data_IF_867412216124
#
_entry.id   IF_867412216124
#
_cell.length_a   1.000
_cell.length_b   1.000
_cell.length_c   1.000
_cell.angle_alpha   90.00
_cell.angle_beta   90.00
_cell.angle_gamma   90.00
#
_symmetry.space_group_name_H-M   'P 1'
#
loop_
_entity.id
_entity.type
_entity.pdbx_description
1 polymer ?
#
# COMPACT_ATOMS: atom_id res chain seq x y z
N UNK A 1 37.06 -42.99 -33.36
CA UNK A 1 36.09 -41.96 -32.51
C UNK A 1 35.05 -41.95 -33.48
N UNK A 2 33.88 -42.06 -32.17
CA UNK A 2 32.87 -41.74 -33.06
C UNK A 2 32.51 -40.20 -32.54
N UNK A 3 31.77 -39.21 -33.00
CA UNK A 3 31.44 -38.13 -32.30
C UNK A 3 30.08 -38.25 -32.50
N UNK A 4 29.87 -37.84 -30.90
CA UNK A 4 28.75 -37.29 -30.58
C UNK A 4 28.13 -36.28 -31.15
N UNK A 5 27.17 -36.38 -32.77
CA UNK A 5 26.38 -35.69 -33.21
C UNK A 5 25.47 -34.96 -32.02
N UNK A 6 25.50 -34.19 -31.17
CA UNK A 6 23.97 -33.69 -30.78
C UNK A 6 22.91 -33.55 -31.97
N UNK A 7 22.36 -34.15 -31.91
CA UNK A 7 20.54 -33.88 -32.61
C UNK A 7 20.18 -32.43 -32.69
N UNK A 8 19.89 -32.07 -33.51
CA UNK A 8 19.48 -30.80 -33.88
C UNK A 8 17.60 -31.00 -33.45
N UNK A 9 17.66 -30.39 -32.16
CA UNK A 9 16.24 -31.04 -31.68
C UNK A 9 15.20 -29.80 -31.76
N UNK A 10 13.95 -29.88 -32.42
CA UNK A 10 13.55 -28.72 -32.45
C UNK A 10 12.80 -28.42 -31.72
N UNK A 11 12.78 -27.03 -30.71
CA UNK A 11 12.22 -26.77 -29.28
C UNK A 11 10.78 -26.49 -29.34
N UNK A 12 10.12 -26.87 -30.43
CA UNK A 12 9.05 -26.61 -30.81
C UNK A 12 8.11 -28.15 -30.73
N UNK A 13 9.48 -28.93 -30.70
CA UNK A 13 8.93 -30.36 -30.27
C UNK A 13 9.27 -31.09 -29.20
N UNK A 14 9.96 -30.35 -28.37
CA UNK A 14 10.20 -30.69 -26.85
C UNK A 14 8.83 -30.52 -25.98
N UNK A 15 9.03 -31.84 -25.13
CA UNK A 15 8.01 -31.61 -24.22
C UNK A 15 8.13 -31.51 -22.55
N UNK A 16 8.07 -30.61 -21.45
CA UNK A 16 8.54 -30.77 -20.17
C UNK A 16 8.78 -32.12 -19.63
N UNK A 17 10.20 -32.19 -19.19
CA UNK A 17 11.10 -31.37 -18.53
C UNK A 17 12.07 -31.08 -19.86
N UNK A 18 12.06 -30.72 -20.99
CA UNK A 18 13.33 -30.77 -22.07
C UNK A 18 12.95 -29.27 -22.52
N UNK A 19 11.70 -28.76 -22.35
CA UNK A 19 11.92 -27.44 -22.89
C UNK A 19 12.84 -26.39 -22.01
N UNK A 20 13.40 -25.37 -22.55
CA UNK A 20 14.51 -24.67 -21.71
C UNK A 20 13.39 -23.67 -20.74
N UNK A 21 12.26 -23.42 -20.68
CA UNK A 21 11.61 -22.97 -20.43
C UNK A 21 11.78 -23.35 -18.82
N UNK A 22 11.63 -21.31 -18.15
CA UNK A 22 12.32 -21.02 -16.90
C UNK A 22 11.69 -21.98 -15.39
N UNK A 23 12.00 -22.49 -15.01
CA UNK A 23 11.80 -23.43 -13.99
C UNK A 23 10.80 -22.79 -13.08
N UNK A 24 8.95 -24.00 -13.01
CA UNK A 24 7.90 -23.51 -12.69
C UNK A 24 6.77 -22.88 -13.33
N UNK A 25 7.32 -22.24 -14.45
CA UNK A 25 7.13 -21.92 -15.86
C UNK A 25 5.08 -21.95 -15.35
N UNK A 26 4.97 -23.55 -15.97
CA UNK A 26 3.79 -24.51 -15.19
C UNK A 26 2.43 -23.57 -14.65
N UNK A 27 3.18 -23.00 -13.17
CA UNK A 27 2.78 -22.67 -12.22
C UNK A 27 2.39 -21.00 -12.18
N UNK A 28 2.99 -20.55 -13.06
CA UNK A 28 2.91 -18.95 -13.25
C UNK A 28 1.94 -18.27 -13.61
N UNK A 29 1.19 -17.43 -13.27
CA UNK A 29 0.25 -16.79 -13.42
C UNK A 29 0.33 -15.51 -14.53
N UNK A 30 -0.83 -15.15 -15.16
CA UNK A 30 -0.40 -14.21 -16.26
C UNK A 30 -0.27 -12.88 -15.33
N UNK A 31 1.06 -12.11 -15.95
CA UNK A 31 2.09 -11.01 -15.40
C UNK A 31 2.69 -11.36 -14.41
N UNK A 32 2.90 -12.47 -13.72
CA UNK A 32 3.95 -12.89 -13.35
C UNK A 32 5.53 -12.86 -13.95
N UNK A 33 6.36 -12.36 -13.10
CA UNK A 33 7.52 -11.40 -13.92
C UNK A 33 8.83 -13.26 -12.68
N UNK A 34 9.52 -13.59 -13.72
CA UNK A 34 10.51 -14.72 -12.95
C UNK A 34 11.76 -13.74 -12.37
N UNK A 35 11.86 -14.00 -11.15
CA UNK A 35 12.87 -12.91 -10.57
C UNK A 35 14.08 -14.20 -10.20
N UNK A 36 15.25 -14.18 -10.89
CA UNK A 36 16.39 -15.06 -10.31
C UNK A 36 16.89 -14.71 -8.84
N UNK A 37 17.12 -15.73 -7.81
CA UNK A 37 17.44 -15.31 -6.75
C UNK A 37 19.34 -15.30 -6.55
N UNK A 38 20.27 -15.20 -7.69
CA UNK A 38 21.53 -15.24 -7.88
C UNK A 38 22.57 -16.55 -7.42
N UNK A 39 21.32 -17.62 -7.40
CA UNK A 39 21.95 -18.55 -7.10
C UNK A 39 21.85 -19.91 -8.07
N UNK A 40 21.66 -19.42 -9.36
CA UNK A 40 21.00 -20.06 -10.61
C UNK A 40 19.75 -21.10 -10.83
N UNK A 41 18.95 -19.95 -9.81
CA UNK A 41 17.27 -20.47 -9.86
C UNK A 41 16.55 -18.90 -9.43
N UNK A 42 15.51 -18.75 -9.26
CA UNK A 42 14.34 -18.09 -9.13
C UNK A 42 13.00 -18.39 -8.65
N UNK A 43 12.35 -17.26 -8.57
CA UNK A 43 10.47 -17.57 -8.49
C UNK A 43 10.06 -16.74 -9.39
N UNK A 44 8.37 -17.03 -9.70
CA UNK A 44 7.57 -16.10 -10.40
C UNK A 44 6.79 -15.60 -9.61
N UNK A 45 6.60 -14.38 -9.53
CA UNK A 45 6.10 -13.44 -8.43
C UNK A 45 5.29 -12.74 -9.66
N UNK A 46 4.27 -12.08 -8.69
CA UNK A 46 3.82 -10.30 -9.27
C UNK A 46 4.82 -9.20 -9.84
N UNK A 47 4.69 -8.74 -11.15
CA UNK A 47 5.51 -7.92 -11.42
C UNK A 47 5.54 -6.55 -10.46
N UNK A 48 4.12 -6.41 -9.56
CA UNK A 48 4.37 -5.32 -8.98
C UNK A 48 3.36 -6.08 -8.00
N UNK A 49 3.45 -5.72 -6.25
CA UNK A 49 2.43 -5.61 -5.24
C UNK A 49 1.83 -4.13 -5.08
N UNK A 50 0.83 -4.08 -4.20
CA UNK A 50 0.15 -3.03 -4.47
C UNK A 50 -1.48 -3.04 -3.31
N UNK A 51 -1.81 -2.30 -2.93
CA UNK A 51 -3.12 -1.91 -1.94
C UNK A 51 -3.64 -0.70 -2.46
N UNK A 52 -5.11 -0.60 -2.88
CA UNK A 52 -5.86 0.40 -3.18
C UNK A 52 -7.16 0.29 -2.03
N UNK A 53 -7.11 1.34 -0.79
CA UNK A 53 -8.27 1.05 -0.07
C UNK A 53 -8.79 2.39 -0.14
N UNK A 54 -9.95 2.72 0.06
CA UNK A 54 -11.10 4.25 0.35
C UNK A 54 -11.84 3.61 1.76
N UNK A 55 -12.40 5.17 1.76
CA UNK A 55 -13.12 5.25 2.55
C UNK A 55 -14.29 6.07 1.59
N UNK A 56 -15.86 5.15 1.63
CA UNK A 56 -16.83 5.49 0.65
C UNK A 56 -17.34 6.86 1.02
N UNK A 57 -17.09 8.03 -0.06
CA UNK A 57 -17.67 9.60 -0.08
C UNK A 57 -19.46 9.62 0.05
N UNK A 58 -19.21 10.31 0.96
CA UNK A 58 -20.80 10.70 1.28
C UNK A 58 -20.45 12.46 1.06
N UNK A 59 -21.09 13.03 0.01
CA UNK A 59 -21.58 14.07 0.27
C UNK A 59 -22.21 15.01 1.13
N UNK A 60 -23.08 14.15 1.65
CA UNK A 60 -24.23 14.92 2.45
C UNK A 60 -23.85 14.90 4.15
N UNK A 61 -22.84 14.02 4.41
CA UNK A 61 -22.62 13.83 5.92
C UNK A 61 -21.12 13.37 5.80
N UNK A 62 -20.09 13.65 6.67
CA UNK A 62 -18.70 13.18 7.20
C UNK A 62 -18.77 11.75 7.12
N UNK A 63 -18.20 11.05 5.67
CA UNK A 63 -17.90 9.40 5.65
C UNK A 63 -17.46 8.65 7.27
N UNK A 64 -16.80 9.85 8.15
CA UNK A 64 -15.88 10.15 9.23
C UNK A 64 -15.34 10.50 9.71
N UNK A 65 -15.55 10.66 11.07
CA UNK A 65 -15.29 11.65 12.24
C UNK A 65 -14.39 11.36 13.33
N UNK A 66 -13.30 12.22 13.32
CA UNK A 66 -12.36 11.76 14.10
C UNK A 66 -11.89 12.47 15.14
N UNK A 67 -12.42 12.33 16.30
CA UNK A 67 -12.16 12.72 17.59
C UNK A 67 -11.03 13.59 17.80
N UNK A 68 -10.04 14.41 17.42
CA UNK A 68 -8.97 14.79 16.74
C UNK A 68 -7.83 15.07 18.79
N UNK A 69 -7.34 14.79 18.74
CA UNK A 69 -6.50 15.50 19.80
C UNK A 69 -5.22 16.48 19.36
N UNK A 70 -4.64 16.95 20.62
CA UNK A 70 -3.49 17.70 20.69
C UNK A 70 -2.26 16.68 20.30
N UNK A 71 -2.42 15.28 20.44
CA UNK A 71 -1.50 14.50 20.41
C UNK A 71 -1.45 13.18 19.52
N UNK A 72 -1.04 12.99 18.53
CA UNK A 72 -1.24 12.11 17.27
C UNK A 72 -2.18 11.07 18.06
N UNK A 73 -2.95 10.88 17.53
CA UNK A 73 -3.76 9.61 17.28
C UNK A 73 -4.20 8.48 16.17
N UNK A 74 -4.52 7.68 16.52
CA UNK A 74 -4.77 6.73 14.90
C UNK A 74 -6.34 6.91 13.93
N UNK A 75 -5.83 7.41 12.80
CA UNK A 75 -7.77 7.63 12.39
C UNK A 75 -8.04 5.95 11.85
N UNK A 76 -9.51 5.52 12.25
CA UNK A 76 -9.92 4.27 12.39
C UNK A 76 -11.15 4.50 11.81
N UNK A 77 -11.23 4.82 10.37
CA UNK A 77 -12.14 4.97 9.39
C UNK A 77 -12.41 3.81 8.94
N UNK A 78 -13.33 3.19 8.14
CA UNK A 78 -13.82 1.75 8.02
C UNK A 78 -13.24 2.24 6.11
N UNK A 79 -12.19 1.35 6.19
CA UNK A 79 -11.69 1.37 4.71
C UNK A 79 -12.09 0.31 3.93
N UNK A 80 -13.02 0.12 3.20
CA UNK A 80 -12.86 -0.73 1.89
C UNK A 80 -12.00 -0.96 0.56
N UNK A 81 -11.39 -2.28 0.66
CA UNK A 81 -9.98 -2.45 -0.41
C UNK A 81 -10.84 -2.73 -1.42
N UNK A 82 -10.08 -1.92 -2.53
CA UNK A 82 -10.71 -1.76 -4.26
C UNK A 82 -9.43 -2.69 -4.87
N UNK A 83 -8.58 -2.80 -4.58
CA UNK A 83 -7.48 -3.63 -5.24
C UNK A 83 -6.53 -4.12 -4.02
N UNK A 84 -6.04 -5.59 -3.87
CA UNK A 84 -5.24 -5.39 -3.59
C UNK A 84 -4.01 -6.79 -4.06
N UNK A 85 -2.98 -6.84 -3.56
CA UNK A 85 -1.89 -7.79 -4.07
C UNK A 85 -0.95 -7.73 -2.99
N UNK A 86 -0.43 -8.99 -2.62
CA UNK A 86 0.62 -8.93 -1.88
C UNK A 86 0.01 -7.96 -0.64
N UNK A 87 -0.68 -7.31 -0.20
CA UNK A 87 -1.15 -6.47 0.85
C UNK A 87 -2.76 -7.09 1.68
N UNK A 88 -3.11 -6.68 2.65
CA UNK A 88 -4.27 -7.07 3.15
C UNK A 88 -5.11 -5.41 3.73
N UNK A 89 -5.72 -5.23 3.72
CA UNK A 89 -6.91 -4.09 3.63
C UNK A 89 -7.50 -4.34 5.41
N UNK A 90 -7.63 -3.78 6.44
CA UNK A 90 -8.45 -4.56 7.78
C UNK A 90 -8.64 -3.13 8.66
N UNK A 91 -9.85 -3.09 9.10
CA UNK A 91 -10.24 -2.25 10.22
C UNK A 91 -10.55 -2.85 11.48
N UNK A 92 -9.51 -3.81 11.71
CA UNK A 92 -9.45 -4.02 13.70
C UNK A 92 -8.05 -4.51 13.42
N UNK A 93 -7.66 -4.34 14.98
CA UNK A 93 -8.20 -3.02 15.81
C UNK A 93 -8.17 -2.10 15.64
N UNK A 94 -7.32 -1.37 14.60
CA UNK A 94 -6.79 0.14 13.44
C UNK A 94 -7.41 -0.13 11.99
N UNK A 95 -8.13 1.00 11.14
CA UNK A 95 -7.75 0.91 9.77
C UNK A 95 -6.08 0.85 9.56
N UNK A 96 -5.78 -0.02 8.84
CA UNK A 96 -4.33 -0.96 8.17
C UNK A 96 -4.42 -1.06 7.06
N UNK A 97 -3.51 -0.65 6.60
CA UNK A 97 -3.09 -1.69 5.23
C UNK A 97 -1.58 -2.11 6.09
N UNK A 98 -1.78 -3.71 5.65
CA UNK A 98 -0.59 -4.94 6.34
C UNK A 98 -0.24 -5.50 5.03
N UNK A 99 1.60 -5.64 4.90
CA UNK A 99 2.19 -6.29 3.66
C UNK A 99 1.92 -7.91 4.35
N UNK A 100 1.66 -8.60 3.22
CA UNK A 100 1.66 -10.08 3.30
C UNK A 100 2.44 -10.58 2.45
N UNK A 101 2.88 -10.10 1.56
CA UNK A 101 4.29 -10.66 0.32
C UNK A 101 5.36 -11.55 1.47
N UNK A 102 5.81 -12.09 0.82
CA UNK A 102 7.24 -13.54 1.16
C UNK A 102 8.36 -12.48 1.24
N UNK A 103 8.54 -11.51 0.17
CA UNK A 103 9.82 -10.74 -0.09
C UNK A 103 9.45 -9.41 0.52
N UNK A 104 11.15 -9.05 0.77
CA UNK A 104 11.05 -7.54 1.14
C UNK A 104 10.64 -6.44 -0.37
N UNK A 105 9.50 -5.58 0.22
CA UNK A 105 8.83 -4.82 -0.74
C UNK A 105 9.99 -3.21 -0.92
N UNK A 106 10.22 -2.80 -1.61
CA UNK A 106 10.07 -1.23 -2.07
C UNK A 106 8.96 -0.56 -2.07
N UNK A 107 8.45 0.37 -1.74
CA UNK A 107 7.07 1.25 -1.93
C UNK A 107 6.98 2.15 -2.20
N UNK A 108 5.96 3.01 -2.58
CA UNK A 108 5.88 4.28 -2.54
C UNK A 108 4.38 4.36 -1.91
N UNK A 109 3.78 5.29 -1.04
CA UNK A 109 2.88 5.46 -0.21
C UNK A 109 2.11 6.46 -0.49
N UNK A 110 0.82 7.02 -1.34
CA UNK A 110 0.25 8.15 -1.67
C UNK A 110 -1.32 7.83 -0.70
N UNK A 111 -1.43 8.77 -0.01
CA UNK A 111 -2.86 9.09 1.01
C UNK A 111 -3.40 10.61 0.47
N UNK A 112 -4.88 10.32 -0.62
CA UNK A 112 -5.90 11.75 -0.84
C UNK A 112 -6.78 11.70 -0.13
N UNK A 113 -6.78 12.85 0.99
CA UNK A 113 -7.57 12.73 2.00
C UNK A 113 -9.01 14.89 1.72
N UNK A 114 -10.15 14.56 1.77
CA UNK A 114 -11.11 15.47 1.59
C UNK A 114 -11.65 15.57 3.26
N UNK A 115 -11.57 16.85 3.75
CA UNK A 115 -11.57 16.88 5.44
C UNK A 115 -12.05 18.34 5.55
N UNK A 116 -12.91 18.61 6.61
CA UNK A 116 -13.42 20.00 6.73
C UNK A 116 -13.38 19.55 8.88
N UNK A 117 -12.93 20.51 9.26
CA UNK A 117 -13.55 21.13 10.63
C UNK A 117 -15.22 21.09 10.96
N UNK A 118 -15.48 20.55 12.18
CA UNK A 118 -17.02 20.36 11.83
C UNK A 118 -17.59 21.52 13.03
N UNK A 119 -16.84 22.22 13.71
CA UNK A 119 -17.35 23.50 14.21
C UNK A 119 -16.07 23.77 14.98
N UNK A 120 -16.66 25.62 14.72
CA UNK A 120 -15.61 26.94 15.41
C UNK A 120 -15.07 27.64 14.17
N UNK A 121 -13.51 27.80 14.48
CA UNK A 121 -12.51 28.96 14.38
C UNK A 121 -11.79 27.36 13.09
N UNK A 122 -10.67 28.30 12.43
CA UNK A 122 -9.82 27.46 11.85
C UNK A 122 -9.05 26.97 12.71
N UNK A 123 -8.50 25.52 12.28
CA UNK A 123 -7.40 25.08 13.28
C UNK A 123 -6.62 24.24 12.32
N UNK A 124 -5.48 24.27 13.20
CA UNK A 124 -3.95 23.17 11.67
C UNK A 124 -4.48 21.96 12.22
N UNK A 125 -4.20 21.29 11.39
CA UNK A 125 -4.28 19.42 12.20
C UNK A 125 -3.27 19.10 11.10
N UNK A 126 -2.89 18.40 11.65
CA UNK A 126 -1.43 17.29 11.53
C UNK A 126 -1.71 15.72 10.88
N UNK A 127 -1.33 15.42 9.83
CA UNK A 127 -1.18 14.23 9.64
C UNK A 127 -0.08 13.58 9.51
N UNK A 128 0.33 12.01 9.60
CA UNK A 128 1.27 11.66 9.48
C UNK A 128 1.04 10.15 9.21
N UNK A 129 1.99 9.38 8.30
CA UNK A 129 1.78 7.59 8.47
C UNK A 129 3.09 7.27 9.43
N UNK A 130 2.12 6.43 9.90
CA UNK A 130 2.93 5.63 10.70
C UNK A 130 3.36 4.06 9.93
N UNK A 131 4.23 3.55 10.18
CA UNK A 131 5.08 2.55 9.64
C UNK A 131 5.17 1.39 11.40
N UNK A 132 4.51 0.64 11.62
CA UNK A 132 4.35 -0.31 12.65
C UNK A 132 4.37 0.45 13.98
N UNK A 133 3.34 1.43 14.35
CA UNK A 133 3.26 2.16 14.94
C UNK A 133 4.40 3.19 15.44
N UNK A 134 5.32 3.19 14.57
CA UNK A 134 6.22 4.20 14.57
C UNK A 134 5.89 5.59 13.20
N UNK A 135 6.37 6.52 13.50
CA UNK A 135 6.63 7.87 12.36
C UNK A 135 6.98 7.32 10.91
N UNK A 136 6.79 7.76 10.20
CA UNK A 136 7.66 7.47 8.67
C UNK A 136 7.91 8.79 8.46
N UNK A 137 8.93 9.07 8.19
CA UNK A 137 9.79 10.22 7.72
C UNK A 137 9.46 10.58 6.72
N UNK A 138 9.15 12.04 6.34
CA UNK A 138 8.97 12.89 5.18
C UNK A 138 7.35 12.82 4.76
N UNK A 139 6.49 11.99 5.90
CA UNK A 139 5.19 11.84 5.20
C UNK A 139 4.40 12.97 6.46
N UNK A 140 4.80 13.40 6.97
CA UNK A 140 4.49 14.88 8.03
C UNK A 140 4.06 15.86 7.16
N UNK A 141 2.39 15.99 7.59
CA UNK A 141 1.78 17.67 6.64
C UNK A 141 1.09 18.21 7.74
N UNK A 142 0.93 19.54 7.36
CA UNK A 142 0.05 20.69 8.38
C UNK A 142 -0.15 21.05 7.62
N UNK A 143 -1.65 21.05 7.65
CA UNK A 143 -2.68 22.45 7.01
C UNK A 143 -3.83 23.11 7.97
N UNK A 144 -4.14 24.28 7.89
CA UNK A 144 -5.36 25.39 8.00
C UNK A 144 -6.46 24.46 7.42
N UNK A 145 -7.61 24.09 8.71
CA UNK A 145 -8.60 23.92 8.05
C UNK A 145 -9.52 24.65 8.61
N UNK A 146 -10.69 25.08 7.37
CA UNK A 146 -11.33 25.73 7.74
C UNK A 146 -12.74 25.05 8.24
N UNK A 147 -13.33 26.04 9.18
CA UNK A 147 -15.07 25.45 9.88
C UNK A 147 -15.54 25.55 8.25
N UNK A 148 -16.44 24.49 7.99
CA UNK A 148 -17.56 24.59 7.17
C UNK A 148 -17.27 24.65 5.92
N UNK A 149 -15.67 24.00 5.44
CA UNK A 149 -15.24 24.54 4.12
C UNK A 149 -14.48 23.39 4.04
N UNK A 150 -14.66 22.13 2.61
CA UNK A 150 -13.95 21.12 2.30
C UNK A 150 -12.67 21.92 1.98
N UNK A 151 -11.38 21.03 2.38
CA UNK A 151 -10.01 20.66 1.62
C UNK A 151 -9.52 19.68 1.25
N UNK A 152 -8.69 19.79 0.27
CA UNK A 152 -7.85 18.57 -0.05
C UNK A 152 -6.30 18.41 1.05
N UNK A 153 -5.60 17.53 0.99
CA UNK A 153 -4.97 16.93 1.26
C UNK A 153 -3.79 15.60 1.22
N UNK A 154 -2.52 15.45 0.55
CA UNK A 154 -2.06 14.43 0.23
C UNK A 154 -0.70 14.33 0.80
N UNK A 155 -0.40 13.33 1.26
CA UNK A 155 0.24 12.29 1.48
C UNK A 155 1.35 11.93 0.94
N UNK A 156 2.41 11.64 1.21
CA UNK A 156 3.33 11.05 0.56
C UNK A 156 4.30 10.47 1.18
N UNK A 157 5.19 9.01 0.94
CA UNK A 157 5.58 8.60 1.74
C UNK A 157 6.55 7.44 0.69
N UNK A 158 7.59 6.65 1.22
CA UNK A 158 8.32 5.56 0.34
C UNK A 158 8.81 4.39 2.59
N UNK A 159 9.10 3.25 1.66
CA UNK A 159 9.40 2.76 2.77
C UNK A 159 9.69 1.24 1.84
N UNK A 160 10.56 0.30 2.99
CA UNK A 160 10.61 -1.09 2.28
C UNK A 160 9.76 -1.86 3.57
N UNK A 161 8.97 -2.66 2.91
CA UNK A 161 8.28 -3.41 3.96
C UNK A 161 9.08 -4.67 3.91
N UNK A 162 8.89 -5.42 5.23
CA UNK A 162 8.88 -7.19 5.56
C UNK A 162 7.76 -7.57 5.54
N UNK A 163 7.62 -8.62 5.78
CA UNK A 163 6.22 -9.37 5.79
C UNK A 163 5.80 -9.06 6.75
N UNK A 164 4.37 -8.60 7.20
CA UNK A 164 3.61 -8.59 8.61
C UNK A 164 3.92 -6.95 8.55
N UNK A 165 4.69 -6.19 8.23
CA UNK A 165 4.69 -4.50 8.01
C UNK A 165 3.68 -3.76 8.03
N UNK A 166 3.21 -3.17 8.96
CA UNK A 166 2.04 -2.42 8.25
C UNK A 166 1.67 -0.61 8.37
N UNK A 167 0.96 -0.47 7.59
CA UNK A 167 0.49 0.84 7.84
C UNK A 167 -0.61 1.60 8.17
N UNK A 168 -0.45 2.74 9.38
CA UNK A 168 -1.52 3.21 9.70
C UNK A 168 -1.27 4.91 9.88
N UNK A 169 -2.91 5.40 9.56
CA UNK A 169 -2.80 7.34 9.38
C UNK A 169 -2.85 8.26 10.70
N UNK A 170 -2.35 8.35 11.23
CA UNK A 170 -2.17 9.49 12.69
C UNK A 170 -2.45 10.94 12.21
N UNK A 171 -3.07 11.19 13.15
CA UNK A 171 -3.84 13.05 13.05
C UNK A 171 -3.42 13.47 14.47
N UNK A 172 -3.39 14.78 14.64
CA UNK A 172 -3.31 15.80 15.85
C UNK A 172 -4.19 17.31 15.17
N UNK A 173 -4.43 18.00 16.20
CA UNK A 173 -5.11 19.25 16.38
C UNK A 173 -4.33 20.20 17.09
N UNK A 174 -4.38 21.75 16.38
CA UNK A 174 -3.47 22.32 17.66
C UNK A 174 -4.84 22.13 19.04
N UNK A 175 -5.75 22.11 19.17
CA UNK A 175 -7.22 22.37 19.88
C UNK A 175 -8.01 21.21 20.18
N UNK A 176 -8.58 20.11 21.14
CA UNK A 176 -9.01 19.03 20.68
C UNK A 176 -10.76 19.24 20.08
N UNK A 177 -10.93 19.07 19.34
CA UNK A 177 -12.05 18.69 17.93
C UNK A 177 -12.36 18.05 16.98
N UNK A 178 -13.38 18.08 16.75
CA UNK A 178 -14.08 16.86 15.73
C UNK A 178 -13.07 16.90 14.32
N UNK A 179 -12.57 16.22 13.78
CA UNK A 179 -12.16 16.74 12.10
C UNK A 179 -13.36 15.80 11.29
N UNK A 180 -13.49 16.31 10.60
CA UNK A 180 -14.73 15.62 9.42
C UNK A 180 -13.76 15.15 8.27
N UNK A 181 -14.00 14.10 7.77
CA UNK A 181 -13.24 13.05 6.42
C UNK A 181 -14.74 12.95 5.54
N UNK A 182 -14.63 13.50 4.07
CA UNK A 182 -15.47 12.81 3.62
C UNK A 182 -15.31 11.63 2.66
N UNK A 183 -13.99 11.69 2.42
CA UNK A 183 -13.26 10.59 1.44
C UNK A 183 -11.50 10.61 1.82
N UNK A 184 -11.33 9.14 2.42
CA UNK A 184 -9.92 8.85 2.30
C UNK A 184 -9.63 8.22 1.08
N UNK A 185 -8.55 8.33 0.40
CA UNK A 185 -8.23 7.49 -0.92
C UNK A 185 -6.51 7.06 -0.26
N UNK A 186 -6.19 5.84 -0.31
CA UNK A 186 -5.02 4.90 0.34
C UNK A 186 -4.64 4.10 -0.32
N UNK A 187 -3.20 4.56 -1.32
CA UNK A 187 -2.75 3.81 -2.36
C UNK A 187 -1.23 3.22 -1.63
N UNK A 188 -1.14 1.99 -1.86
CA UNK A 188 0.54 1.50 -1.61
C UNK A 188 1.05 0.65 -3.00
N UNK A 189 1.91 1.21 -3.39
CA UNK A 189 2.60 0.60 -4.64
C UNK A 189 4.61 0.09 -4.89
N UNK A 190 4.65 -0.95 -4.86
CA UNK A 190 5.89 -1.17 -4.86
C UNK A 190 6.06 -2.27 -5.95
N UNK A 191 7.57 -3.00 -5.62
CA UNK A 191 8.19 -3.80 -6.19
C UNK A 191 9.11 -4.69 -5.14
N UNK A 192 9.23 -5.79 -5.41
CA UNK A 192 10.02 -6.48 -4.43
C UNK A 192 11.04 -6.64 -4.01
N UNK A 193 12.24 -6.34 -3.49
CA UNK A 193 13.42 -6.32 -3.25
C UNK A 193 14.21 -7.36 -4.04
N UNK A 194 15.12 -6.80 -4.92
CA UNK A 194 16.00 -8.18 -5.49
C UNK A 194 17.40 -8.56 -4.93
#
# INVERSE_FOLDING_TARGET
>A
MQGLYMANVNHSSLTDPYLHEPKGVASALSGDVYIANGSGSGSWTPAHQHADAYLAFDATTPAYVHAATTSFTVLNPTLVSSSADGFTVSNSPNARITYTGTRNLSANIHIAISTTQATGTNRNVEWQIHKNGSPLAGSHVIRTISSGSWGSIALLGNSTFATNDYLEMFSKIDSAGNVNYASIFWTVKGLPAL
#
